data_IF_831088054961
#
_entry.id   IF_831088054961
#
_cell.length_a   1.000
_cell.length_b   1.000
_cell.length_c   1.000
_cell.angle_alpha   90.00
_cell.angle_beta   90.00
_cell.angle_gamma   90.00
#
_symmetry.space_group_name_H-M   'P 1'
#
loop_
_entity.id
_entity.type
_entity.pdbx_description
1 polymer ?
#
# COMPACT_ATOMS: atom_id res chain seq x y z
N UNK A 1 -19.15 -5.22 11.92
CA UNK A 1 -18.69 -6.59 11.66
C UNK A 1 -17.59 -6.78 11.88
N UNK A 2 -16.70 -8.23 12.21
CA UNK A 2 -15.76 -8.01 12.10
C UNK A 2 -15.22 -9.14 10.78
N UNK A 3 -14.51 -8.37 10.18
CA UNK A 3 -13.88 -8.60 9.02
C UNK A 3 -12.68 -10.01 9.95
N UNK A 4 -12.90 -11.27 9.16
CA UNK A 4 -12.43 -12.55 9.70
C UNK A 4 -10.63 -12.16 8.66
N UNK A 5 -9.47 -11.87 9.29
CA UNK A 5 -8.15 -12.13 9.41
C UNK A 5 -8.03 -13.30 9.26
N UNK A 6 -7.12 -13.69 8.28
CA UNK A 6 -6.59 -15.44 7.63
C UNK A 6 -4.68 -15.04 7.41
N UNK A 7 -4.18 -16.00 8.21
CA UNK A 7 -2.69 -16.14 7.48
C UNK A 7 -2.57 -17.18 6.47
N UNK A 8 -1.84 -16.79 5.31
CA UNK A 8 -1.81 -17.59 4.61
C UNK A 8 -0.03 -16.96 4.07
N UNK A 9 0.58 -17.93 3.25
CA UNK A 9 1.90 -18.25 2.51
C UNK A 9 1.73 -18.47 1.12
N UNK A 10 2.33 -17.64 0.59
CA UNK A 10 2.41 -16.93 -1.16
C UNK A 10 3.72 -17.67 -1.33
N UNK A 11 3.83 -18.43 -2.30
CA UNK A 11 4.96 -19.06 -3.14
C UNK A 11 6.22 -17.52 -3.59
N UNK A 12 6.90 -17.12 -3.29
CA UNK A 12 7.46 -15.54 -3.87
C UNK A 12 9.18 -15.96 -4.56
N UNK A 13 9.95 -15.27 -5.12
CA UNK A 13 11.34 -15.23 -5.49
C UNK A 13 12.17 -15.23 -4.68
N UNK A 14 11.95 -15.32 -3.31
CA UNK A 14 13.20 -15.47 -2.39
C UNK A 14 13.01 -16.58 -1.18
N UNK A 15 11.84 -17.17 -1.53
CA UNK A 15 11.08 -17.72 -0.95
C UNK A 15 9.58 -17.89 -0.32
N UNK A 16 8.86 -17.85 0.81
CA UNK A 16 7.60 -18.06 0.98
C UNK A 16 7.18 -16.24 1.70
N UNK A 17 6.27 -15.94 1.00
CA UNK A 17 5.80 -14.77 1.58
C UNK A 17 4.76 -14.95 2.80
N UNK A 18 4.75 -14.51 3.59
CA UNK A 18 3.70 -14.25 4.85
C UNK A 18 2.71 -13.15 4.53
N UNK A 19 1.05 -13.48 4.56
CA UNK A 19 0.11 -12.58 4.21
C UNK A 19 -0.80 -12.36 5.46
N UNK A 20 -1.53 -11.56 5.62
CA UNK A 20 -2.45 -11.43 6.44
C UNK A 20 -3.53 -11.14 5.08
N UNK A 21 -4.99 -11.86 5.69
CA UNK A 21 -6.27 -11.79 4.11
C UNK A 21 -7.51 -11.19 5.29
N UNK A 22 -7.88 -10.08 4.74
CA UNK A 22 -9.10 -9.73 5.37
C UNK A 22 -10.13 -9.95 4.18
N UNK A 23 -11.04 -10.42 4.92
CA UNK A 23 -12.45 -10.71 3.83
C UNK A 23 -13.75 -9.89 3.83
N UNK A 24 -14.07 -9.05 3.14
CA UNK A 24 -15.55 -8.57 3.66
C UNK A 24 -15.95 -10.27 3.70
N UNK A 25 -17.53 -9.91 4.15
CA UNK A 25 -18.72 -11.11 4.69
C UNK A 25 -19.38 -11.57 3.20
N UNK A 26 -19.26 -10.95 1.91
CA UNK A 26 -19.88 -11.18 1.12
C UNK A 26 -18.62 -11.41 -0.17
N UNK A 27 -18.95 -11.91 -1.02
CA UNK A 27 -17.95 -12.70 -2.02
C UNK A 27 -17.15 -11.17 -2.61
N UNK A 28 -16.00 -11.34 -2.52
CA UNK A 28 -15.36 -10.13 -3.02
C UNK A 28 -15.52 -9.19 -4.30
N UNK A 29 -15.88 -8.25 -4.50
CA UNK A 29 -15.50 -7.70 -5.92
C UNK A 29 -14.04 -7.41 -6.24
N UNK A 30 -12.97 -7.53 -5.99
CA UNK A 30 -11.91 -7.51 -6.37
C UNK A 30 -11.14 -7.60 -5.06
N UNK A 31 -9.62 -7.20 -5.18
CA UNK A 31 -8.88 -7.99 -4.12
C UNK A 31 -7.75 -6.72 -3.77
N UNK A 32 -7.77 -5.85 -2.94
CA UNK A 32 -6.54 -4.93 -2.67
C UNK A 32 -5.11 -5.78 -1.89
N UNK A 33 -4.57 -5.30 -2.77
CA UNK A 33 -2.89 -5.18 -1.95
C UNK A 33 -2.12 -4.07 -1.64
N UNK A 34 -1.75 -4.75 -0.34
CA UNK A 34 -1.41 -3.84 0.58
C UNK A 34 -0.21 -3.59 1.43
N UNK A 35 0.56 -2.77 0.93
CA UNK A 35 2.15 -3.03 1.00
C UNK A 35 2.65 -2.27 2.05
N UNK A 36 3.38 -2.78 3.25
CA UNK A 36 3.61 -1.93 4.25
C UNK A 36 5.10 -1.06 4.14
N UNK A 37 4.99 -0.29 5.52
CA UNK A 37 6.55 0.80 5.42
C UNK A 37 7.99 0.24 5.52
N UNK A 38 8.89 0.72 5.68
CA UNK A 38 9.91 0.34 5.39
C UNK A 38 10.73 -1.08 6.63
N UNK A 39 11.00 -2.08 5.76
CA UNK A 39 11.07 -3.43 6.92
C UNK A 39 12.24 -3.13 7.55
N UNK A 40 13.43 -2.37 7.30
CA UNK A 40 14.50 -2.26 7.93
C UNK A 40 14.00 -1.13 9.29
N UNK A 41 12.80 -0.56 9.27
CA UNK A 41 12.37 0.56 10.58
C UNK A 41 11.02 0.26 10.98
N UNK A 42 11.03 -1.56 11.27
CA UNK A 42 10.17 -1.90 11.71
C UNK A 42 8.59 -2.12 11.16
N UNK A 43 8.44 -1.67 9.84
CA UNK A 43 7.31 -1.92 8.92
C UNK A 43 7.00 -3.77 8.92
N UNK A 44 6.06 -3.77 8.93
CA UNK A 44 5.55 -4.93 9.07
C UNK A 44 3.88 -4.49 8.33
N UNK A 45 3.43 -5.88 8.23
CA UNK A 45 1.55 -5.93 7.61
C UNK A 45 0.67 -5.79 8.70
N UNK A 46 1.48 -5.58 10.04
CA UNK A 46 0.28 -5.00 11.13
C UNK A 46 0.33 -3.62 11.67
N UNK A 47 1.24 -3.16 10.98
CA UNK A 47 1.10 -0.92 10.76
C UNK A 47 -0.14 -0.53 10.61
N UNK A 48 -0.22 0.39 11.48
CA UNK A 48 -1.63 0.90 11.43
C UNK A 48 -2.25 1.80 10.77
N UNK A 49 -1.41 2.52 9.85
CA UNK A 49 -1.93 3.33 8.12
C UNK A 49 -2.23 1.45 7.91
N UNK A 50 -1.26 0.73 7.58
CA UNK A 50 -1.87 -0.44 6.27
C UNK A 50 -2.96 -1.31 7.11
N UNK A 51 -3.72 -1.78 8.18
CA UNK A 51 -4.66 -2.15 8.60
C UNK A 51 -5.78 -0.96 8.55
N UNK A 52 -6.08 0.10 8.84
CA UNK A 52 -6.14 1.32 7.82
C UNK A 52 -7.06 1.12 6.71
N UNK A 53 -5.94 1.09 5.61
CA UNK A 53 -6.45 0.95 3.95
C UNK A 53 -7.06 -0.41 4.27
N UNK A 54 -6.30 -1.30 4.71
CA UNK A 54 -7.09 -2.77 4.56
C UNK A 54 -8.36 -2.59 5.31
N UNK A 55 -9.13 -2.26 5.99
CA UNK A 55 -10.81 -1.94 6.57
C UNK A 55 -11.52 -1.05 5.27
N UNK A 56 -10.93 -0.23 5.00
CA UNK A 56 -11.52 0.50 4.00
C UNK A 56 -11.73 -0.22 2.84
N UNK A 57 -10.43 -0.66 2.35
CA UNK A 57 -11.12 -2.00 1.02
C UNK A 57 -12.25 -2.91 1.36
N UNK A 58 -11.75 -3.85 2.69
CA UNK A 58 -13.38 -4.37 3.15
C UNK A 58 -14.31 -3.88 3.31
N UNK A 59 -14.53 -2.71 3.48
CA UNK A 59 -15.69 -1.84 3.78
C UNK A 59 -16.41 -1.41 2.31
N UNK A 60 -15.57 -1.23 1.61
CA UNK A 60 -15.98 -1.46 -0.14
C UNK A 60 -16.05 -2.60 -0.78
N UNK A 61 -16.16 -3.72 0.04
CA UNK A 61 -16.18 -5.07 -0.50
C UNK A 61 -15.02 -6.07 -1.15
N UNK A 62 -13.51 -5.42 -1.20
CA UNK A 62 -12.47 -5.84 -1.48
C UNK A 62 -12.53 -6.90 -0.64
N UNK A 63 -10.89 -8.19 -1.20
CA UNK A 63 -10.52 -8.75 -0.18
C UNK A 63 -9.28 -7.90 -0.05
N UNK A 64 -8.82 -7.76 1.09
CA UNK A 64 -7.45 -6.67 1.35
C UNK A 64 -6.35 -8.30 1.64
N UNK A 65 -5.26 -8.09 0.99
CA UNK A 65 -4.26 -8.65 1.22
C UNK A 65 -3.13 -7.98 1.71
N UNK A 66 -2.40 -8.14 3.13
CA UNK A 66 -1.30 -7.50 3.60
C UNK A 66 -0.05 -8.39 3.45
N UNK A 67 1.21 -8.29 2.18
CA UNK A 67 1.58 -8.68 2.35
C UNK A 67 2.92 -8.44 3.59
N UNK A 68 3.83 -9.41 4.55
CA UNK A 68 5.66 -9.06 4.78
C UNK A 68 5.80 -8.92 3.56
N UNK A 69 7.07 -7.67 3.28
CA UNK A 69 7.78 -8.10 2.64
C UNK A 69 9.34 -8.77 3.29
N UNK A 70 9.80 -9.33 2.05
CA UNK A 70 10.96 -10.65 2.37
C UNK A 70 11.77 -10.20 3.93
N UNK A 71 12.56 -11.62 4.49
CA UNK A 71 13.13 -10.88 5.82
C UNK A 71 12.12 -10.39 7.01
N UNK A 72 10.84 -9.82 6.95
CA UNK A 72 9.86 -9.70 7.71
C UNK A 72 9.43 -10.68 8.15
N UNK A 73 8.85 -10.41 9.56
CA UNK A 73 7.45 -11.95 10.27
C UNK A 73 8.29 -13.24 10.00
N UNK A 74 7.15 -13.73 8.91
CA UNK A 74 7.62 -15.25 8.91
C UNK A 74 7.90 -15.12 7.22
N UNK A 75 8.18 -14.35 6.83
CA UNK A 75 8.34 -14.17 5.25
C UNK A 75 10.10 -14.43 5.25
N UNK A 76 10.11 -14.98 4.04
CA UNK A 76 11.50 -15.95 3.61
C UNK A 76 12.75 -14.56 2.58
N UNK A 77 13.87 -14.78 3.25
CA UNK A 77 14.66 -13.66 2.30
C UNK A 77 15.59 -12.50 3.02
N UNK A 78 15.86 -11.82 2.85
CA UNK A 78 16.29 -10.25 2.74
C UNK A 78 15.99 -9.26 2.43
N UNK A 79 15.73 -8.35 2.97
CA UNK A 79 15.84 -6.62 2.28
C UNK A 79 16.42 -6.65 1.10
N UNK A 80 16.40 -6.22 0.02
CA UNK A 80 16.99 -6.12 -1.18
C UNK A 80 16.85 -4.31 -1.94
N UNK A 81 16.77 -3.39 -0.95
CA UNK A 81 16.60 -2.07 -1.54
C UNK A 81 15.41 -2.24 -2.44
N UNK A 82 14.51 -2.62 -2.11
CA UNK A 82 12.94 -2.67 -2.93
C UNK A 82 13.09 -3.16 -4.73
N UNK A 83 14.03 -3.71 -5.00
CA UNK A 83 13.98 -4.70 -6.42
C UNK A 83 13.09 -6.06 -6.09
N UNK A 84 14.20 -6.22 -4.96
CA UNK A 84 12.97 -7.69 -4.51
C UNK A 84 12.13 -7.80 -4.20
N UNK A 85 11.71 -6.69 -3.16
CA UNK A 85 10.41 -6.64 -2.76
C UNK A 85 9.16 -6.30 -3.89
N UNK A 86 9.27 -5.38 -4.82
CA UNK A 86 8.81 -5.20 -5.98
C UNK A 86 8.09 -6.31 -6.38
N UNK A 87 8.83 -7.69 -6.29
CA UNK A 87 9.12 -8.82 -7.27
C UNK A 87 8.04 -10.04 -6.45
N UNK A 88 8.45 -9.86 -4.98
CA UNK A 88 7.19 -10.13 -4.15
C UNK A 88 5.73 -9.95 -4.06
N UNK A 89 5.27 -8.51 -4.52
CA UNK A 89 4.56 -8.00 -4.60
C UNK A 89 4.01 -8.44 -6.00
N UNK A 90 4.56 -8.87 -6.76
CA UNK A 90 4.21 -9.12 -8.08
C UNK A 90 3.46 -10.49 -7.99
N UNK A 91 4.80 -11.25 -7.04
CA UNK A 91 3.82 -12.40 -6.90
C UNK A 91 2.98 -12.89 -6.16
N UNK A 92 2.35 -12.27 -4.92
CA UNK A 92 1.64 -12.05 -4.42
C UNK A 92 0.12 -11.64 -5.35
N UNK A 93 0.57 -10.89 -6.02
CA UNK A 93 -0.62 -10.39 -7.04
C UNK A 93 -1.08 -10.84 -8.36
N UNK A 94 0.04 -12.13 -8.31
CA UNK A 94 -0.12 -13.28 -9.88
C UNK A 94 -0.71 -14.67 -8.71
N UNK A 95 -1.02 -14.35 -7.47
CA UNK A 95 -1.95 -15.52 -7.10
C UNK A 95 -3.04 -15.17 -6.93
N UNK A 96 -3.15 -14.11 -6.76
CA UNK A 96 -4.66 -13.36 -6.83
C UNK A 96 -5.31 -13.28 -8.10
N UNK A 97 -5.71 -14.73 -8.73
CA UNK A 97 -5.85 -14.49 -9.84
C UNK A 97 -7.57 -13.88 -9.99
N UNK A 98 -7.45 -12.55 -10.48
CA UNK A 98 -9.00 -12.13 -10.53
C UNK A 98 -8.89 -10.88 -11.54
N UNK A 99 -10.37 -10.56 -11.51
CA UNK A 99 -10.28 -8.91 -12.19
C UNK A 99 -10.72 -8.18 -11.00
N UNK A 100 -10.33 -6.46 -11.18
CA UNK A 100 -10.30 -5.84 -9.78
C UNK A 100 -9.11 -5.54 -9.35
N UNK A 101 -8.10 -5.38 -9.69
CA UNK A 101 -6.93 -5.41 -8.73
C UNK A 101 -6.62 -4.04 -8.23
N UNK A 102 -6.54 -3.79 -6.59
CA UNK A 102 -6.03 -2.34 -6.10
C UNK A 102 -4.54 -2.82 -6.03
N UNK A 103 -3.99 -1.41 -6.36
CA UNK A 103 -2.94 -1.63 -4.96
C UNK A 103 -2.73 -0.27 -4.30
N UNK A 104 -2.51 -0.71 -3.21
CA UNK A 104 -2.08 0.41 -2.07
C UNK A 104 -1.09 0.57 -1.53
N UNK A 105 -0.60 1.75 -0.69
CA UNK A 105 0.89 1.42 0.46
C UNK A 105 1.21 2.76 1.18
N UNK A 106 1.99 2.45 1.99
CA UNK A 106 2.38 3.52 2.82
C UNK A 106 3.78 3.49 2.98
N UNK A 107 4.12 4.60 2.56
CA UNK A 107 5.78 4.86 2.69
C UNK A 107 6.28 4.39 1.77
N UNK A 108 7.74 3.88 2.21
CA UNK A 108 8.09 2.63 1.26
C UNK A 108 7.63 2.07 0.55
N UNK A 109 6.26 1.44 0.90
CA UNK A 109 5.29 0.06 0.49
C UNK A 109 4.35 0.96 -0.73
N UNK A 110 4.51 2.68 -0.30
CA UNK A 110 3.68 3.05 -1.55
C UNK A 110 4.70 3.49 -2.89
N UNK A 111 6.27 3.37 -2.29
CA UNK A 111 7.01 3.76 -3.77
C UNK A 111 6.83 2.52 -3.98
N UNK A 112 6.91 1.31 -3.51
CA UNK A 112 7.31 -0.02 -4.09
C UNK A 112 5.60 -0.50 -5.35
N UNK A 113 4.48 -0.07 -4.72
CA UNK A 113 3.40 -0.14 -5.26
C UNK A 113 3.23 0.42 -6.08
N UNK A 114 4.07 2.07 -6.33
CA UNK A 114 4.28 2.51 -7.62
C UNK A 114 5.01 2.03 -8.83
N UNK A 115 6.07 1.62 -8.53
CA UNK A 115 6.86 0.52 -9.50
C UNK A 115 6.65 -0.14 -10.00
N UNK A 116 5.16 -1.12 -9.27
CA UNK A 116 4.54 -2.59 -9.49
C UNK A 116 3.29 -1.86 -10.60
N UNK A 117 2.87 -0.26 -10.45
CA UNK A 117 1.82 -0.19 -10.87
C UNK A 117 2.12 -0.36 -12.42
N UNK A 118 3.18 0.21 -12.72
CA UNK A 118 3.39 0.45 -13.92
C UNK A 118 3.61 -0.83 -15.31
N UNK A 119 3.52 -2.21 -14.05
CA UNK A 119 3.72 -3.42 -14.50
C UNK A 119 2.50 -4.37 -14.53
N UNK A 120 1.95 -4.14 -13.73
CA UNK A 120 0.37 -4.98 -13.71
C UNK A 120 -0.93 -4.09 -13.80
N UNK A 121 -1.08 -2.75 -14.21
CA UNK A 121 -1.95 -1.61 -14.41
C UNK A 121 -2.95 -2.01 -13.61
N UNK A 122 -2.86 -1.59 -12.38
CA UNK A 122 -4.04 -1.33 -11.26
C UNK A 122 -5.45 -0.91 -12.23
N UNK A 123 -6.70 -1.43 -11.35
CA UNK A 123 -7.88 -0.41 -11.20
C UNK A 123 -7.87 0.56 -10.79
N UNK A 124 -7.17 0.68 -9.34
CA UNK A 124 -6.92 1.77 -8.35
C UNK A 124 -5.58 1.69 -7.96
N UNK A 125 -4.70 2.95 -7.71
CA UNK A 125 -3.57 2.87 -7.24
C UNK A 125 -3.86 4.20 -5.73
N UNK A 126 -3.31 3.35 -4.57
CA UNK A 126 -3.60 4.11 -3.83
C UNK A 126 -1.90 4.93 -2.76
N UNK A 127 -1.79 5.61 -2.64
CA UNK A 127 -0.19 5.73 -2.03
C UNK A 127 -0.51 7.18 -1.06
N UNK A 128 0.18 6.50 0.01
CA UNK A 128 -0.13 7.06 1.40
C UNK A 128 1.63 7.38 1.87
N UNK A 129 1.82 8.51 1.88
CA UNK A 129 3.07 9.13 2.60
C UNK A 129 4.19 8.52 1.83
N UNK A 130 4.28 9.06 0.43
CA UNK A 130 5.53 8.07 -0.50
C UNK A 130 7.03 8.62 -0.27
N UNK A 131 7.64 7.45 -0.30
CA UNK A 131 9.00 7.85 0.20
C UNK A 131 9.94 8.21 -1.16
N UNK A 132 9.37 9.06 -1.87
CA UNK A 132 9.73 9.86 -2.55
C UNK A 132 11.52 10.27 -2.94
N UNK A 133 11.85 10.77 -1.53
CA UNK A 133 13.73 11.02 -1.62
C UNK A 133 14.10 9.91 -1.44
N UNK A 134 13.64 8.50 -1.06
CA UNK A 134 14.93 7.71 -1.10
C UNK A 134 14.36 6.40 -2.16
N UNK A 135 13.68 6.79 -2.97
CA UNK A 135 13.52 5.89 -3.97
C UNK A 135 13.44 6.71 -5.11
N UNK A 136 13.67 5.47 -5.97
CA UNK A 136 13.32 5.96 -7.53
C UNK A 136 11.30 5.76 -7.98
N UNK A 137 11.05 6.82 -7.88
CA UNK A 137 9.27 6.86 -8.05
C UNK A 137 9.03 6.86 -9.29
N UNK A 138 8.81 5.90 -10.18
CA UNK A 138 8.38 6.37 -11.68
C UNK A 138 6.66 7.47 -11.35
N UNK A 139 6.49 7.99 -12.37
CA UNK A 139 5.47 8.49 -12.87
C UNK A 139 4.17 7.51 -12.69
N UNK A 140 3.27 7.55 -12.26
CA UNK A 140 1.66 6.85 -11.95
C UNK A 140 1.02 7.04 -12.82
N UNK A 141 -0.63 6.16 -12.81
CA UNK A 141 -1.45 6.81 -13.86
C UNK A 141 -2.24 7.71 -13.22
N UNK A 142 -2.38 8.55 -13.92
CA UNK A 142 -3.41 10.02 -13.91
C UNK A 142 -4.51 9.39 -12.80
N UNK A 143 -5.24 8.87 -12.64
CA UNK A 143 -6.24 8.31 -11.46
C UNK A 143 -5.91 7.84 -10.51
N UNK A 144 -4.67 8.09 -9.60
CA UNK A 144 -4.01 7.44 -8.49
C UNK A 144 -4.50 8.22 -7.78
N UNK A 145 -4.61 7.80 -6.39
CA UNK A 145 -4.99 8.32 -4.93
C UNK A 145 -3.46 8.55 -4.29
N UNK A 146 -2.95 10.01 -4.50
CA UNK A 146 -1.82 10.19 -3.22
C UNK A 146 -2.39 11.26 -2.15
N UNK A 147 -2.19 10.40 -0.70
CA UNK A 147 -2.40 10.64 0.44
C UNK A 147 -0.99 11.49 1.10
N UNK A 148 -1.02 12.85 1.93
CA UNK A 148 -0.07 12.76 2.67
C UNK A 148 0.12 14.22 3.93
N UNK A 149 0.60 13.78 4.84
CA UNK A 149 0.13 14.35 5.67
C UNK A 149 0.59 16.13 5.83
N UNK A 150 0.75 16.70 6.15
CA UNK A 150 0.92 18.22 6.39
C UNK A 150 2.25 18.94 6.93
N UNK A 151 1.98 17.69 8.00
CA UNK A 151 3.51 17.93 9.47
C UNK A 151 4.32 16.56 9.20
N UNK A 152 3.84 16.18 7.87
CA UNK A 152 5.01 14.62 7.72
C UNK A 152 6.69 15.03 7.68
N UNK A 153 7.38 14.74 8.23
CA UNK A 153 9.12 15.34 8.71
C UNK A 153 9.56 14.52 8.36
N UNK A 154 9.33 12.59 7.89
CA UNK A 154 10.00 11.23 7.44
C UNK A 154 10.11 11.96 6.49
N UNK A 155 8.96 12.36 5.16
CA UNK A 155 9.14 13.07 3.89
C UNK A 155 8.50 13.75 3.76
N UNK A 156 8.65 15.00 3.76
CA UNK A 156 8.37 16.53 3.46
C UNK A 156 7.40 16.43 2.11
N UNK A 157 6.13 17.52 2.84
CA UNK A 157 5.38 17.36 1.57
C UNK A 157 5.69 18.21 0.10
N UNK A 158 6.92 18.94 0.75
CA UNK A 158 7.24 19.64 -0.87
C UNK A 158 8.26 18.35 -2.14
N UNK A 159 8.73 17.87 -0.93
CA UNK A 159 9.61 16.30 -2.04
C UNK A 159 8.47 15.84 -2.81
N UNK A 160 7.12 15.50 -2.11
CA UNK A 160 6.11 14.96 -2.74
C UNK A 160 5.13 15.85 -3.64
N UNK A 161 5.52 16.94 -3.36
CA UNK A 161 4.58 18.42 -4.45
C UNK A 161 5.77 18.12 -5.81
N UNK A 162 7.27 18.40 -5.73
CA UNK A 162 7.86 18.02 -6.39
C UNK A 162 8.00 16.91 -7.53
N UNK A 163 7.94 16.18 -6.69
CA UNK A 163 7.48 14.43 -7.66
C UNK A 163 6.06 14.49 -8.54
N UNK A 164 4.98 14.94 -7.60
CA UNK A 164 3.96 15.09 -8.35
C UNK A 164 3.65 15.93 -9.40
N UNK A 165 4.36 17.31 -9.03
CA UNK A 165 4.11 18.14 -10.53
C UNK A 165 4.34 18.09 -11.74
N UNK A 166 5.74 17.92 -12.22
CA UNK A 166 5.89 16.89 -13.90
C UNK A 166 4.70 16.32 -14.14
N UNK A 167 3.92 16.00 -13.52
CA UNK A 167 3.28 14.54 -14.28
C UNK A 167 1.46 15.06 -14.09
N UNK A 168 1.36 16.45 -13.18
CA UNK A 168 -0.12 16.56 -13.18
C UNK A 168 -0.83 15.85 -12.03
N UNK A 169 -0.20 15.63 -11.11
CA UNK A 169 -0.69 14.33 -9.93
C UNK A 169 -1.58 15.13 -9.12
N UNK A 170 -2.67 15.30 -8.34
CA UNK A 170 -3.03 16.05 -7.33
C UNK A 170 -2.87 15.29 -6.16
N UNK A 171 -2.41 15.92 -5.17
CA UNK A 171 -2.71 15.30 -4.14
C UNK A 171 -3.20 15.55 -3.04
N UNK A 172 -3.68 14.48 -2.29
CA UNK A 172 -5.36 15.50 -0.85
C UNK A 172 -3.96 15.04 -0.04
N UNK A 173 -3.73 16.75 0.41
CA UNK A 173 -2.93 16.96 1.45
C UNK A 173 -4.01 16.71 3.28
N UNK A 174 -3.94 16.10 4.31
CA UNK A 174 -4.38 15.74 5.42
C UNK A 174 -3.73 17.15 6.56
N UNK A 175 -4.51 17.92 7.02
CA UNK A 175 -4.13 18.90 7.49
C UNK A 175 -3.23 18.69 9.16
N UNK A 176 -2.42 19.17 9.83
CA UNK A 176 -2.00 18.05 10.97
C UNK A 176 -1.37 17.12 10.94
N UNK A 177 -1.98 16.22 9.72
CA UNK A 177 -0.94 15.11 10.11
C UNK A 177 0.44 14.43 9.57
N UNK A 178 0.87 13.64 10.73
CA UNK A 178 2.41 13.12 10.47
C UNK A 178 2.32 12.22 9.55
N UNK A 179 3.40 11.77 9.50
CA UNK A 179 4.13 10.92 8.54
C UNK A 179 2.87 9.42 8.89
N UNK A 180 2.38 8.87 10.21
CA UNK A 180 2.34 7.86 10.51
C UNK A 180 0.69 8.15 10.75
N UNK A 181 -0.02 9.41 10.69
CA UNK A 181 -1.67 9.99 10.58
C UNK A 181 -1.78 9.33 12.19
N UNK A 182 -1.05 9.39 13.55
CA UNK A 182 -1.76 9.39 14.57
C UNK A 182 -2.90 10.36 14.37
N UNK A 183 -4.04 9.89 15.60
CA UNK A 183 -5.01 10.80 15.56
C UNK A 183 -5.80 10.90 14.18
N UNK A 184 -5.42 10.71 12.88
CA UNK A 184 -5.66 10.65 11.84
C UNK A 184 -6.51 9.79 10.96
N UNK A 185 -5.71 8.76 11.53
CA UNK A 185 -6.48 7.63 10.73
C UNK A 185 -7.60 7.54 10.11
N UNK A 186 -8.64 7.69 10.95
CA UNK A 186 -10.24 8.06 10.54
C UNK A 186 -10.41 8.50 9.16
N UNK A 187 -9.37 10.33 9.34
CA UNK A 187 -9.89 10.71 7.54
C UNK A 187 -9.05 9.97 6.52
N UNK A 188 -7.98 9.22 7.15
CA UNK A 188 -7.55 8.67 6.18
C UNK A 188 -8.09 7.49 5.46
N UNK A 189 -9.39 7.02 6.25
CA UNK A 189 -9.82 5.60 5.58
C UNK A 189 -11.25 6.21 4.80
N UNK A 190 -11.72 7.36 5.42
CA UNK A 190 -12.59 8.22 4.71
C UNK A 190 -12.59 8.87 3.26
N UNK A 191 -11.25 9.60 3.20
CA UNK A 191 -10.70 9.70 2.13
C UNK A 191 -10.82 8.57 1.18
N UNK A 192 -10.31 7.47 1.61
CA UNK A 192 -10.10 5.91 0.34
C UNK A 192 -11.29 5.77 0.29
N UNK A 193 -12.08 5.63 0.84
CA UNK A 193 -13.68 5.14 0.57
C UNK A 193 -14.75 6.10 0.00
N UNK A 194 -13.99 7.53 0.01
CA UNK A 194 -14.84 8.08 -0.93
C UNK A 194 -14.62 8.28 -2.12
N UNK A 195 -12.85 7.89 -2.55
CA UNK A 195 -12.26 7.86 -3.78
C UNK A 195 -12.26 6.63 -4.55
N UNK A 196 -12.82 5.23 -3.68
CA UNK A 196 -12.67 3.97 -4.55
C UNK A 196 -13.76 3.42 -4.47
N UNK A 197 -15.08 4.29 -4.00
CA UNK A 197 -16.46 3.87 -3.85
C UNK A 197 -16.74 3.56 -5.44
#
# INVERSE_FOLDING_TARGET
MRATTRRVFVAGPAGRIECAVDSPESSPRGYAVIAHPHPQFGGTLDNKVVQTLARAFVELGYEAWRPNFRGVGQSEGRYDEGRGEVEDLAAVVAQIAGQGIVLAGFSFGAAMQARLAARVKPERLVLVGTAVLNFDVPPVPRGSLVIHGEQDTTVPLAAVLDWARPQDLPLVVVPGAEHFFHRRLHLLRDIVESYCR
#
